data_IF_176538075576
#
_entry.id   IF_176538075576
#
_cell.length_a   1.000
_cell.length_b   1.000
_cell.length_c   1.000
_cell.angle_alpha   90.00
_cell.angle_beta   90.00
_cell.angle_gamma   90.00
#
_symmetry.space_group_name_H-M   'P 1'
#
loop_
_entity.id
_entity.type
_entity.pdbx_description
1 polymer ?
#
# COMPACT_ATOMS: atom_id res chain seq x y z
N UNK A 1 -20.68 24.21 14.77
CA UNK A 1 -20.24 23.86 13.47
C UNK A 1 -18.95 22.39 13.49
N UNK A 2 -19.17 21.35 13.55
CA UNK A 2 -17.90 20.67 13.89
C UNK A 2 -17.51 20.40 12.39
N UNK A 3 -15.97 20.49 12.99
CA UNK A 3 -15.19 20.17 11.54
C UNK A 3 -15.20 19.11 11.61
N UNK A 4 -16.43 18.56 10.07
CA UNK A 4 -15.81 17.02 9.57
C UNK A 4 -14.88 16.94 8.67
N UNK A 5 -13.94 17.19 8.98
CA UNK A 5 -13.03 17.11 8.42
C UNK A 5 -12.40 15.44 8.48
N UNK A 6 -11.96 14.61 7.46
CA UNK A 6 -11.56 13.34 7.71
C UNK A 6 -9.93 13.72 7.67
N UNK A 7 -9.47 12.64 8.61
CA UNK A 7 -8.08 12.85 9.19
C UNK A 7 -7.13 11.85 7.92
N UNK A 8 -7.15 12.72 6.76
CA UNK A 8 -6.44 12.34 5.37
C UNK A 8 -5.28 12.77 5.30
N UNK A 9 -4.20 12.50 5.19
CA UNK A 9 -2.84 12.85 5.08
C UNK A 9 -1.97 12.21 3.74
N UNK A 10 -1.75 13.57 2.49
CA UNK A 10 -0.95 13.10 0.92
C UNK A 10 0.71 13.22 2.06
N UNK A 11 1.10 12.22 1.60
CA UNK A 11 2.61 12.08 1.48
C UNK A 11 3.16 12.57 0.13
N UNK A 12 4.41 13.00 -0.39
CA UNK A 12 4.96 12.92 -1.61
C UNK A 12 5.96 12.26 -1.24
N UNK A 13 6.71 10.83 -1.98
CA UNK A 13 7.82 10.26 -1.82
C UNK A 13 8.75 10.41 -3.06
N UNK A 14 9.84 11.09 -3.22
CA UNK A 14 10.63 11.41 -4.16
C UNK A 14 12.12 9.90 -4.33
N UNK A 15 12.09 9.19 -4.79
CA UNK A 15 13.03 8.50 -4.67
C UNK A 15 14.20 8.49 -5.61
N UNK A 16 15.56 8.36 -5.52
CA UNK A 16 16.49 8.37 -6.42
C UNK A 16 16.86 7.13 -6.66
N UNK A 17 16.79 6.98 -7.96
CA UNK A 17 17.38 5.68 -8.62
C UNK A 17 18.65 5.14 -8.43
N UNK A 18 18.70 3.83 -8.47
CA UNK A 18 19.94 3.57 -8.22
C UNK A 18 20.72 2.43 -9.49
N UNK A 19 19.60 1.97 -10.22
CA UNK A 19 20.36 1.15 -11.12
C UNK A 19 18.66 1.33 -12.32
N UNK A 20 18.77 1.45 -13.79
CA UNK A 20 17.83 1.82 -14.67
C UNK A 20 16.60 0.93 -14.10
N UNK A 21 15.91 1.93 -14.14
CA UNK A 21 13.74 1.51 -13.47
C UNK A 21 13.21 1.59 -15.18
N UNK A 22 12.38 0.26 -15.14
CA UNK A 22 11.44 0.58 -15.89
C UNK A 22 10.78 0.85 -15.52
N UNK A 23 9.62 1.89 -15.67
CA UNK A 23 8.28 2.03 -15.28
C UNK A 23 7.09 1.92 -16.27
N UNK A 24 5.92 1.11 -16.09
CA UNK A 24 5.51 0.76 -17.14
C UNK A 24 4.36 2.11 -17.16
N UNK A 25 3.38 1.72 -18.34
CA UNK A 25 2.44 2.68 -18.63
C UNK A 25 0.87 2.86 -16.83
N UNK A 26 1.55 1.59 -16.48
CA UNK A 26 0.52 1.47 -15.12
C UNK A 26 0.96 1.33 -14.12
N UNK A 27 2.15 2.56 -13.33
CA UNK A 27 3.12 2.01 -12.39
C UNK A 27 2.66 1.87 -11.43
N UNK A 28 0.70 2.28 -10.62
CA UNK A 28 0.55 2.17 -9.93
C UNK A 28 0.59 0.74 -9.13
N UNK A 29 0.56 -0.08 -9.77
CA UNK A 29 0.48 -1.83 -9.66
C UNK A 29 1.77 -2.06 -9.23
N UNK A 30 2.61 -1.14 -9.92
CA UNK A 30 4.19 -1.77 -9.77
C UNK A 30 4.21 -1.10 -7.91
N UNK A 31 3.76 0.34 -7.90
CA UNK A 31 4.37 0.89 -6.70
C UNK A 31 3.85 0.78 -5.74
N UNK A 32 2.42 -0.04 -6.06
CA UNK A 32 1.75 -1.09 -4.48
C UNK A 32 1.97 -2.55 -4.38
N UNK A 33 2.83 -2.80 -4.77
CA UNK A 33 3.62 -4.05 -4.83
C UNK A 33 4.47 -3.97 -4.04
N UNK A 34 5.13 -3.22 -4.99
CA UNK A 34 6.56 -2.35 -3.64
C UNK A 34 6.17 -2.39 -2.54
N UNK A 35 5.49 -1.19 -1.96
CA UNK A 35 5.02 -0.72 -1.42
C UNK A 35 4.96 -1.91 -0.24
N UNK A 36 3.83 -2.49 -0.37
CA UNK A 36 3.61 -3.68 0.18
C UNK A 36 4.15 -4.31 1.33
N UNK A 37 5.41 -5.06 -0.22
CA UNK A 37 6.51 -6.15 -0.15
C UNK A 37 7.21 -5.01 0.95
N UNK A 38 7.72 -4.06 1.00
CA UNK A 38 8.86 -3.07 1.77
C UNK A 38 7.78 -3.24 3.02
N UNK A 39 6.76 -2.27 3.49
CA UNK A 39 5.84 -2.69 4.48
C UNK A 39 5.97 -3.78 5.68
N UNK A 40 5.63 -4.97 4.28
CA UNK A 40 5.76 -6.33 5.01
C UNK A 40 6.79 -6.60 5.44
N UNK A 41 8.18 -6.36 4.85
CA UNK A 41 9.68 -6.36 5.07
C UNK A 41 9.72 -5.98 6.62
N UNK A 42 9.42 -4.60 6.76
CA UNK A 42 9.55 -3.99 8.19
C UNK A 42 8.43 -3.92 9.10
N UNK A 43 7.92 -4.72 8.93
CA UNK A 43 6.97 -4.33 9.86
C UNK A 43 6.71 -6.15 10.17
N UNK A 44 6.59 -7.03 9.75
CA UNK A 44 6.18 -8.19 10.27
C UNK A 44 7.45 -9.16 11.29
N UNK A 45 7.23 -9.16 12.40
CA UNK A 45 7.86 -9.81 13.23
C UNK A 45 8.26 -11.54 13.49
N UNK A 46 7.34 -11.97 12.31
CA UNK A 46 7.15 -13.59 12.73
C UNK A 46 8.16 -13.78 11.23
N UNK A 47 8.05 -12.83 10.46
CA UNK A 47 8.89 -13.38 8.99
C UNK A 47 8.38 -15.02 8.56
N UNK A 48 6.97 -15.09 8.62
CA UNK A 48 6.29 -16.40 7.80
C UNK A 48 6.36 -16.16 6.64
N UNK A 49 6.30 -17.06 5.84
CA UNK A 49 6.34 -17.16 4.51
C UNK A 49 4.88 -16.23 3.65
N UNK A 50 3.65 -16.72 4.77
CA UNK A 50 2.16 -15.95 4.55
C UNK A 50 1.60 -15.30 5.87
N UNK A 51 0.54 -14.41 5.55
CA UNK A 51 -0.48 -14.15 6.29
C UNK A 51 -0.97 -14.79 7.17
N UNK A 52 -1.93 -15.84 6.34
CA UNK A 52 -2.59 -16.41 7.00
C UNK A 52 -2.06 -17.61 7.68
N UNK A 53 -3.16 -17.64 9.18
CA UNK A 53 -2.37 -18.59 10.61
C UNK A 53 -1.76 -17.66 11.09
N UNK A 54 -1.30 -16.25 10.82
CA UNK A 54 -0.15 -15.66 11.80
C UNK A 54 -0.98 -15.14 13.12
N UNK A 55 -0.63 -15.38 14.34
CA UNK A 55 -1.21 -15.32 15.81
C UNK A 55 -1.72 -13.75 16.11
N UNK A 56 -0.80 -12.45 15.03
CA UNK A 56 -0.92 -11.31 15.03
C UNK A 56 -1.30 -10.48 13.85
N UNK A 57 -2.54 -11.29 13.05
CA UNK A 57 -3.04 -10.73 12.44
C UNK A 57 -3.85 -9.48 12.97
N UNK A 58 -4.77 -9.60 14.23
CA UNK A 58 -5.41 -8.61 14.94
C UNK A 58 -4.49 -7.06 14.79
N UNK A 59 -3.27 -6.78 15.67
CA UNK A 59 -2.54 -6.35 15.61
C UNK A 59 -1.52 -5.64 14.80
N UNK A 60 -1.44 -6.68 13.63
CA UNK A 60 0.10 -6.22 12.70
C UNK A 60 -0.40 -5.13 12.10
N UNK A 61 0.64 -4.61 12.14
CA UNK A 61 0.58 -3.15 11.22
C UNK A 61 0.67 -3.13 9.92
N UNK A 62 1.21 -4.16 8.97
CA UNK A 62 1.04 -4.69 7.75
C UNK A 62 -0.50 -4.98 7.20
N UNK A 63 -1.28 -5.34 8.21
CA UNK A 63 -2.34 -6.37 7.79
C UNK A 63 -3.43 -4.68 7.78
N UNK A 64 -3.11 -4.23 8.95
CA UNK A 64 -3.66 -2.81 8.89
C UNK A 64 -3.90 -1.78 7.67
N UNK A 65 -2.52 -1.48 7.10
CA UNK A 65 -2.54 -0.87 6.18
C UNK A 65 -2.71 -1.60 5.03
N UNK A 66 -2.13 -2.44 4.71
CA UNK A 66 -1.81 -2.89 3.23
C UNK A 66 -2.51 -4.27 2.76
N UNK A 67 -3.34 -5.12 3.90
CA UNK A 67 -4.52 -6.55 3.73
C UNK A 67 -4.86 -6.80 4.50
N UNK A 68 -6.10 -5.78 4.75
CA UNK A 68 -7.15 -5.66 5.64
C UNK A 68 -7.93 -6.82 5.64
N UNK A 69 -7.91 -7.51 7.34
CA UNK A 69 -8.87 -8.45 6.99
C UNK A 69 -10.14 -8.17 6.99
N UNK A 70 -11.09 -8.93 6.21
CA UNK A 70 -12.76 -8.97 6.35
C UNK A 70 -13.15 -8.82 7.46
N UNK A 71 -14.49 -8.21 8.13
CA UNK A 71 -15.03 -8.25 9.23
C UNK A 71 -15.11 -9.98 9.82
N UNK A 72 -15.38 -10.03 10.98
CA UNK A 72 -16.19 -11.07 10.95
C UNK A 72 -17.14 -11.42 10.46
N UNK A 73 -18.00 -12.94 9.70
CA UNK A 73 -18.99 -13.26 9.14
C UNK A 73 -19.96 -12.76 9.87
N UNK A 74 -21.22 -12.24 8.89
CA UNK A 74 -22.47 -11.48 10.35
C UNK A 74 -21.94 -10.94 10.83
N UNK A 75 -21.12 -9.89 11.05
CA UNK A 75 -21.07 -8.45 11.41
C UNK A 75 -21.57 -7.23 10.90
N UNK A 76 -21.95 -7.91 9.95
CA UNK A 76 -22.71 -6.52 8.56
C UNK A 76 -23.76 -7.29 7.89
N UNK A 77 -25.33 -7.08 7.83
CA UNK A 77 -26.36 -7.32 7.79
C UNK A 77 -26.32 -7.42 6.64
N UNK A 78 -25.74 -6.70 5.66
CA UNK A 78 -26.06 -6.19 4.26
C UNK A 78 -24.97 -6.55 3.04
N UNK A 79 -23.59 -6.89 3.54
CA UNK A 79 -22.54 -6.96 2.80
C UNK A 79 -21.38 -7.73 3.20
N UNK A 80 -21.23 -9.12 3.00
CA UNK A 80 -20.05 -10.34 2.88
C UNK A 80 -18.85 -9.89 2.23
N UNK A 81 -17.92 -8.88 3.08
CA UNK A 81 -16.54 -8.58 1.88
C UNK A 81 -15.33 -9.28 1.95
N UNK A 82 -14.96 -9.62 0.86
CA UNK A 82 -14.62 -10.74 0.87
C UNK A 82 -12.59 -9.89 1.56
N UNK A 83 -12.85 -8.67 1.37
CA UNK A 83 -11.54 -7.66 1.90
C UNK A 83 -12.07 -6.43 1.97
N UNK A 84 -11.75 -5.66 3.16
CA UNK A 84 -11.93 -4.13 3.07
C UNK A 84 -11.26 -3.76 2.29
N UNK A 85 -11.46 -2.69 1.93
CA UNK A 85 -10.78 -1.23 1.01
C UNK A 85 -10.08 -1.18 2.25
N UNK A 86 -8.27 -1.68 1.70
CA UNK A 86 -7.46 -0.37 2.22
C UNK A 86 -7.32 0.88 2.73
N UNK A 87 -6.94 1.77 3.72
CA UNK A 87 -7.28 3.30 3.36
C UNK A 87 -6.19 3.98 3.20
N UNK A 88 -5.64 3.57 1.82
CA UNK A 88 -4.58 4.25 1.04
C UNK A 88 -4.82 4.33 -0.07
N UNK A 89 -4.05 5.14 -0.99
CA UNK A 89 -4.42 5.38 -2.85
C UNK A 89 -2.81 5.41 -2.61
N UNK A 90 -2.39 4.54 -4.25
CA UNK A 90 -1.05 5.23 -4.50
C UNK A 90 -1.54 5.88 -5.74
N UNK A 91 -0.83 7.17 -6.00
CA UNK A 91 -1.19 7.63 -7.30
C UNK A 91 0.69 7.96 -7.56
N UNK A 92 0.59 6.99 -8.76
CA UNK A 92 1.45 7.48 -9.57
C UNK A 92 2.29 8.20 -10.34
N UNK A 93 3.40 8.47 -10.98
CA UNK A 93 3.96 9.52 -11.37
C UNK A 93 3.30 9.67 -13.03
N UNK A 94 3.49 10.99 -13.20
CA UNK A 94 2.81 11.13 -14.83
C UNK A 94 2.33 9.77 -15.56
N UNK A 95 1.53 9.20 -16.13
CA UNK A 95 1.42 8.09 -17.28
C UNK A 95 2.31 7.95 -18.41
N UNK A 96 2.55 7.16 -18.28
CA UNK A 96 3.45 6.82 -19.74
C UNK A 96 4.66 5.46 -19.60
N UNK A 97 5.31 4.70 -20.28
CA UNK A 97 6.23 3.92 -20.21
C UNK A 97 7.57 4.59 -20.48
N UNK A 98 8.21 4.43 -19.60
CA UNK A 98 9.53 5.33 -19.47
C UNK A 98 10.72 4.82 -18.90
N UNK A 99 12.17 4.76 -18.99
CA UNK A 99 13.20 4.47 -18.34
C UNK A 99 13.34 5.37 -17.52
N UNK A 100 13.68 5.07 -16.45
CA UNK A 100 14.46 5.93 -15.10
C UNK A 100 15.99 5.38 -15.04
N UNK A 101 16.61 6.32 -15.74
CA UNK A 101 18.50 6.18 -15.46
C UNK A 101 19.07 5.93 -13.75
N UNK A 102 19.93 5.49 -13.86
CA UNK A 102 20.56 5.42 -12.79
C UNK A 102 20.81 7.11 -12.04
N UNK A 103 20.93 7.55 -11.18
CA UNK A 103 21.01 8.82 -10.59
C UNK A 103 20.04 9.89 -10.93
N UNK A 104 18.92 9.24 -11.69
CA UNK A 104 17.76 10.37 -12.01
C UNK A 104 17.07 9.89 -10.80
N UNK A 105 15.38 11.17 -10.37
CA UNK A 105 14.61 11.01 -9.48
C UNK A 105 12.96 10.83 -10.20
N UNK A 106 12.36 10.07 -9.61
CA UNK A 106 10.74 10.40 -9.73
C UNK A 106 9.90 10.09 -8.37
N UNK A 107 9.42 10.13 -8.66
CA UNK A 107 8.47 11.11 -7.32
C UNK A 107 7.03 10.38 -7.50
N UNK A 108 6.29 9.55 -6.62
CA UNK A 108 5.02 9.47 -5.92
C UNK A 108 3.75 9.99 -4.84
N UNK A 109 2.83 9.79 -4.91
CA UNK A 109 2.24 9.97 -3.53
C UNK A 109 1.16 8.55 -3.16
N UNK A 110 1.30 8.59 -1.65
CA UNK A 110 0.19 8.08 -0.69
C UNK A 110 -0.52 8.92 -0.16
N UNK A 111 -1.56 8.33 -0.33
CA UNK A 111 -3.01 9.37 0.38
C UNK A 111 -3.51 8.85 1.16
#
# INVERSE_FOLDING_TARGET
MSDNALPIARYRLTARVQQPLSLPDYAGSLLRGQFGAALRHVACMTRQPTCPGCPLIPTCPYTRIFEAPPPPKGSHALQDFSQIPNPYIIEPPTPGARVVNAGERFDFHIV
#
